data_IF_895661058128
#
_entry.id   IF_895661058128
#
_cell.length_a   1.000
_cell.length_b   1.000
_cell.length_c   1.000
_cell.angle_alpha   90.00
_cell.angle_beta   90.00
_cell.angle_gamma   90.00
#
_symmetry.space_group_name_H-M   'P 1'
#
loop_
_entity.id
_entity.type
_entity.pdbx_description
1 polymer ?
#
# COMPACT_ATOMS: atom_id res chain seq x y z
N UNK A 1 -37.25 -11.09 24.93
CA UNK A 1 -37.72 -10.86 23.58
C UNK A 1 -36.66 -9.94 23.41
N UNK A 2 -34.93 -10.70 22.77
CA UNK A 2 -34.00 -9.92 22.17
C UNK A 2 -34.18 -9.89 20.68
N UNK A 3 -34.03 -8.68 20.34
CA UNK A 3 -34.07 -8.37 19.05
C UNK A 3 -32.56 -8.71 18.33
N UNK A 4 -31.96 -9.34 17.87
CA UNK A 4 -30.94 -9.47 17.12
C UNK A 4 -30.87 -8.22 16.32
N UNK A 5 -29.42 -7.65 16.82
CA UNK A 5 -29.32 -6.67 16.03
C UNK A 5 -28.75 -7.16 14.68
N UNK A 6 -29.33 -7.21 13.76
CA UNK A 6 -29.33 -7.11 12.06
C UNK A 6 -28.70 -5.66 11.99
N UNK A 7 -27.14 -6.17 11.60
CA UNK A 7 -26.31 -4.91 11.01
C UNK A 7 -26.81 -4.72 10.11
N UNK A 8 -27.46 -3.47 9.71
CA UNK A 8 -27.88 -2.80 8.71
C UNK A 8 -26.52 -2.62 7.90
N UNK A 9 -26.06 -3.28 6.85
CA UNK A 9 -25.50 -2.80 5.93
C UNK A 9 -25.55 -1.31 5.06
N UNK A 10 -24.33 -0.42 6.00
CA UNK A 10 -24.88 0.89 5.04
C UNK A 10 -24.97 0.67 3.85
N UNK A 11 -25.32 1.89 3.12
CA UNK A 11 -25.59 1.86 1.42
C UNK A 11 -24.57 1.76 0.86
N UNK A 12 -24.09 1.11 -0.28
CA UNK A 12 -23.19 1.01 -1.03
C UNK A 12 -22.78 2.75 -1.72
N UNK A 13 -21.41 3.72 -0.93
CA UNK A 13 -20.81 5.05 -0.98
C UNK A 13 -20.12 4.76 -2.52
N UNK A 14 -20.31 5.50 -3.27
CA UNK A 14 -19.10 5.48 -3.91
C UNK A 14 -18.02 6.96 -3.72
N UNK A 15 -16.83 6.03 -4.21
CA UNK A 15 -16.07 7.35 -3.50
C UNK A 15 -14.86 7.67 -4.96
N UNK A 16 -14.84 8.42 -5.97
CA UNK A 16 -14.35 8.79 -6.93
C UNK A 16 -14.60 8.00 -7.99
N UNK A 17 -16.20 8.07 -8.31
CA UNK A 17 -16.66 6.95 -8.91
C UNK A 17 -16.57 5.57 -8.93
N UNK A 18 -16.15 5.38 -7.74
CA UNK A 18 -15.79 3.62 -8.06
C UNK A 18 -16.32 3.07 -6.26
N UNK A 19 -16.92 1.72 -6.47
CA UNK A 19 -18.12 1.50 -5.60
C UNK A 19 -17.23 0.89 -4.26
N UNK A 20 -18.05 1.72 -3.42
CA UNK A 20 -17.32 0.94 -1.45
C UNK A 20 -18.10 0.34 -1.15
N UNK A 21 -17.04 -1.15 -0.61
CA UNK A 21 -18.02 -2.46 -0.29
C UNK A 21 -17.65 -2.20 1.75
N UNK A 22 -17.72 -2.60 2.13
CA UNK A 22 -17.64 -3.09 3.47
C UNK A 22 -16.98 -4.21 3.30
N UNK A 23 -15.77 -4.69 3.89
CA UNK A 23 -15.71 -6.01 3.48
C UNK A 23 -15.17 -6.58 5.39
N UNK A 24 -15.56 -7.61 5.78
CA UNK A 24 -15.43 -8.05 7.40
C UNK A 24 -13.99 -8.05 7.42
N UNK A 25 -13.02 -7.78 9.06
CA UNK A 25 -12.04 -7.08 9.27
C UNK A 25 -10.98 -8.88 8.78
N UNK A 26 -11.96 -9.82 9.27
CA UNK A 26 -11.28 -10.70 9.19
C UNK A 26 -11.36 -11.26 7.78
N UNK A 27 -11.54 -10.92 6.68
CA UNK A 27 -11.56 -11.30 5.61
C UNK A 27 -9.93 -10.33 5.03
N UNK A 28 -9.66 -9.84 5.25
CA UNK A 28 -8.67 -8.59 5.40
C UNK A 28 -7.17 -9.35 5.48
N UNK A 29 -6.30 -9.41 4.44
CA UNK A 29 -4.69 -9.71 4.55
C UNK A 29 -3.75 -8.57 4.32
N UNK A 30 -3.00 -9.12 5.39
CA UNK A 30 -2.05 -8.16 5.08
C UNK A 30 -1.40 -8.32 3.58
N UNK A 31 -0.51 -7.16 2.73
CA UNK A 31 0.16 -7.78 1.63
C UNK A 31 1.25 -7.84 2.03
N UNK A 32 2.23 -8.72 1.23
CA UNK A 32 3.25 -9.82 1.64
C UNK A 32 4.59 -8.92 1.52
N UNK A 33 5.68 -9.22 2.43
CA UNK A 33 6.54 -8.05 2.87
C UNK A 33 6.35 -6.68 2.80
N UNK A 34 5.44 -6.27 2.62
CA UNK A 34 5.21 -4.98 2.54
C UNK A 34 6.13 -3.71 3.38
N UNK A 35 7.24 -2.92 3.71
CA UNK A 35 8.22 -2.57 4.23
C UNK A 35 7.48 -1.52 5.54
N UNK A 36 6.33 -1.12 5.02
CA UNK A 36 5.85 0.54 5.87
C UNK A 36 5.23 -0.43 7.12
N UNK A 37 5.82 -0.28 8.39
CA UNK A 37 5.57 -1.07 9.61
C UNK A 37 3.99 0.03 10.21
N UNK A 38 3.36 -0.48 11.01
CA UNK A 38 1.97 0.01 11.61
C UNK A 38 2.66 0.58 12.53
N UNK A 39 2.58 1.11 13.03
CA UNK A 39 3.11 2.10 14.48
C UNK A 39 1.99 2.29 15.08
N UNK A 40 2.20 2.20 16.67
CA UNK A 40 0.68 2.45 17.80
C UNK A 40 1.29 3.91 18.14
N UNK A 41 1.76 5.03 17.80
CA UNK A 41 1.69 6.43 17.93
C UNK A 41 0.59 6.94 18.17
N UNK A 42 1.06 8.16 18.53
CA UNK A 42 -0.39 9.48 18.97
C UNK A 42 -1.24 9.14 17.99
N UNK A 43 -0.66 9.60 15.99
CA UNK A 43 -1.52 9.75 15.41
C UNK A 43 -1.99 8.51 15.31
N UNK A 44 -2.05 7.14 15.96
CA UNK A 44 -2.23 6.31 15.47
C UNK A 44 -3.94 6.41 16.04
N UNK A 45 -3.62 6.94 17.41
CA UNK A 45 -4.60 7.07 18.51
C UNK A 45 -5.84 8.08 18.43
N UNK A 46 -4.94 9.06 17.71
CA UNK A 46 -6.57 10.03 17.00
C UNK A 46 -7.19 9.78 15.96
N UNK A 47 -6.46 8.72 15.14
CA UNK A 47 -7.30 8.32 13.91
C UNK A 47 -7.96 6.88 14.78
N UNK A 48 -7.63 6.29 15.58
CA UNK A 48 -8.77 5.59 16.37
C UNK A 48 -9.95 6.24 17.02
N UNK A 49 -9.71 7.43 17.43
CA UNK A 49 -10.73 8.25 17.85
C UNK A 49 -12.04 8.56 16.89
N UNK A 50 -11.47 8.96 15.31
CA UNK A 50 -12.39 10.05 14.22
C UNK A 50 -13.21 8.71 14.13
N UNK A 51 -12.25 6.96 13.83
CA UNK A 51 -13.13 6.04 13.49
C UNK A 51 -13.98 5.79 14.50
N UNK A 52 -13.77 6.00 15.72
CA UNK A 52 -15.22 5.77 16.87
C UNK A 52 -16.51 6.73 16.45
N UNK A 53 -16.00 7.98 16.21
CA UNK A 53 -16.82 9.05 16.02
C UNK A 53 -17.51 9.36 14.62
N UNK A 54 -16.90 9.19 13.50
CA UNK A 54 -16.73 9.23 12.44
C UNK A 54 -17.31 8.11 11.38
N UNK A 55 -16.49 6.91 11.87
CA UNK A 55 -16.25 6.21 10.63
C UNK A 55 -14.80 6.10 9.89
N UNK A 56 -15.19 4.87 9.31
CA UNK A 56 -13.91 5.58 8.26
C UNK A 56 -13.72 6.46 6.67
N UNK A 57 -13.52 7.31 7.24
CA UNK A 57 -13.92 8.29 5.94
C UNK A 57 -13.38 8.22 4.70
N UNK A 58 -11.97 7.60 4.66
CA UNK A 58 -11.69 7.46 3.05
C UNK A 58 -11.21 5.85 2.84
N UNK A 59 -11.91 5.16 2.14
CA UNK A 59 -12.13 3.65 1.75
C UNK A 59 -10.18 2.89 1.96
N UNK A 60 -10.17 1.81 2.08
CA UNK A 60 -9.34 0.95 2.00
C UNK A 60 -9.14 0.91 0.42
N UNK A 61 -7.79 0.41 -0.11
CA UNK A 61 -7.73 -0.28 -1.93
C UNK A 61 -7.60 -1.56 -0.90
N UNK A 62 -8.18 -2.62 -1.80
CA UNK A 62 -7.76 -4.11 -1.70
C UNK A 62 -7.86 -4.50 -2.65
N UNK A 63 -7.04 -5.52 -2.84
CA UNK A 63 -7.54 -6.80 -4.26
C UNK A 63 -7.88 -8.31 -3.77
N UNK A 64 -8.57 -9.09 -4.39
CA UNK A 64 -9.09 -10.25 -4.17
C UNK A 64 -7.48 -10.90 -4.37
N UNK A 65 -7.89 -12.31 -3.13
CA UNK A 65 -6.62 -13.49 -3.21
C UNK A 65 -7.44 -14.82 -3.60
N UNK A 66 -6.12 -14.98 -4.22
CA UNK A 66 -6.97 -16.36 -4.45
C UNK A 66 -6.75 -17.69 -3.34
N UNK A 67 -6.27 -17.51 -2.46
CA UNK A 67 -6.39 -18.34 -1.10
C UNK A 67 -7.96 -17.82 -0.68
N UNK A 68 -8.89 -16.71 -0.77
CA UNK A 68 -9.84 -16.41 -0.33
C UNK A 68 -9.61 -14.92 0.28
N UNK A 69 -11.06 -14.21 0.33
CA UNK A 69 -10.33 -12.72 0.97
C UNK A 69 -9.77 -12.14 0.25
N UNK A 70 -9.16 -10.75 1.02
CA UNK A 70 -8.83 -9.62 0.46
C UNK A 70 -7.09 -9.19 1.00
N UNK A 71 -6.37 -8.69 -0.37
CA UNK A 71 -5.59 -8.19 0.37
C UNK A 71 -5.09 -6.66 0.52
N UNK A 72 -5.09 -5.87 1.38
CA UNK A 72 -5.20 -4.73 1.43
C UNK A 72 -3.72 -4.15 0.96
N UNK A 73 -4.05 -3.57 -0.21
CA UNK A 73 -3.01 -2.51 -0.83
C UNK A 73 -2.70 -0.88 -0.08
N UNK A 74 -4.18 -0.69 0.40
CA UNK A 74 -3.40 0.76 0.97
C UNK A 74 -4.46 1.09 1.79
N UNK A 75 -4.50 1.06 3.38
CA UNK A 75 -4.99 1.08 4.30
C UNK A 75 -4.63 0.59 5.77
N UNK A 76 -3.48 -0.17 5.33
CA UNK A 76 -3.18 -1.04 6.75
C UNK A 76 -3.24 -0.02 8.18
N UNK A 77 -3.04 0.85 8.18
CA UNK A 77 -3.39 1.87 9.27
C UNK A 77 -5.06 1.88 9.96
N UNK A 78 -5.60 1.99 8.78
CA UNK A 78 -7.18 1.97 8.89
C UNK A 78 -7.64 0.84 9.34
N UNK A 79 -7.35 0.03 8.67
CA UNK A 79 -7.62 -1.59 9.37
C UNK A 79 -7.62 -1.59 11.04
N UNK A 80 -6.14 -1.67 11.18
CA UNK A 80 -5.62 -1.50 12.91
C UNK A 80 -6.33 -0.38 13.53
N UNK A 81 -6.82 0.80 13.02
CA UNK A 81 -7.47 1.54 13.85
C UNK A 81 -9.12 1.09 13.76
N UNK A 82 -9.55 0.73 13.08
CA UNK A 82 -10.92 -0.51 12.86
C UNK A 82 -10.86 -1.66 14.15
N UNK A 83 -10.01 -2.23 13.80
CA UNK A 83 -9.40 -3.34 14.55
C UNK A 83 -10.02 -2.91 16.93
N UNK A 84 -9.27 -1.34 16.91
CA UNK A 84 -9.12 -1.11 17.86
C UNK A 84 -9.64 -0.44 18.48
N UNK A 85 -10.59 0.35 17.11
CA UNK A 85 -12.01 1.16 17.51
C UNK A 85 -13.08 -0.12 17.98
N UNK A 86 -12.73 -1.34 17.73
CA UNK A 86 -14.11 -2.47 17.39
C UNK A 86 -14.89 -2.88 16.43
N UNK A 87 -14.53 -2.20 15.43
CA UNK A 87 -15.19 -2.12 14.60
C UNK A 87 -14.96 -3.54 13.76
N UNK A 88 -16.81 -4.04 12.93
CA UNK A 88 -16.17 -5.51 12.55
C UNK A 88 -15.62 -5.58 10.87
N UNK A 89 -16.09 -4.58 10.20
CA UNK A 89 -15.65 -4.25 8.64
C UNK A 89 -15.21 -2.72 8.76
N UNK A 90 -14.11 -3.08 7.59
CA UNK A 90 -13.19 -1.85 6.90
C UNK A 90 -14.18 -1.46 5.08
N UNK A 91 -14.44 -0.03 4.86
CA UNK A 91 -15.06 0.40 3.74
C UNK A 91 -13.82 0.11 2.88
N UNK A 92 -14.00 -0.24 1.54
CA UNK A 92 -12.84 -0.54 0.70
C UNK A 92 -13.33 -0.33 -0.75
N UNK A 93 -12.37 -0.45 -1.27
CA UNK A 93 -12.44 -0.25 -2.84
C UNK A 93 -11.73 -1.61 -3.41
N UNK A 94 -12.70 -2.72 -3.97
CA UNK A 94 -11.76 -3.65 -4.58
C UNK A 94 -11.32 -3.40 -6.02
N UNK A 95 -10.25 -3.93 -5.92
CA UNK A 95 -9.48 -3.33 -7.87
C UNK A 95 -8.51 -4.96 -8.26
N UNK A 96 -8.95 -5.39 -9.39
CA UNK A 96 -8.00 -6.19 -9.45
C UNK A 96 -7.00 -5.90 -10.31
N UNK A 97 -6.03 -5.92 -9.49
CA UNK A 97 -4.86 -5.54 -9.38
C UNK A 97 -3.39 -6.82 -9.49
N UNK A 98 -2.84 -6.92 -10.67
CA UNK A 98 -1.63 -7.77 -11.02
C UNK A 98 -0.43 -7.32 -9.46
N UNK A 99 0.43 -8.41 -9.60
CA UNK A 99 1.24 -8.10 -8.23
C UNK A 99 2.21 -6.90 -8.21
N UNK A 100 2.46 -6.42 -9.82
CA UNK A 100 3.25 -5.96 -9.77
C UNK A 100 2.76 -4.11 -9.53
N UNK A 101 1.64 -4.41 -10.16
CA UNK A 101 0.58 -3.11 -9.93
C UNK A 101 0.39 -3.02 -8.39
N UNK A 102 -0.09 -4.06 -8.07
CA UNK A 102 -0.40 -3.99 -6.16
C UNK A 102 1.05 -2.95 -5.55
N UNK A 103 1.59 -3.55 -5.85
CA UNK A 103 3.10 -3.12 -5.07
C UNK A 103 3.53 -1.94 -5.47
N UNK A 104 2.91 -0.87 -7.05
CA UNK A 104 3.58 0.39 -7.07
C UNK A 104 2.19 1.28 -6.41
N UNK A 105 1.36 0.95 -6.61
CA UNK A 105 0.01 1.17 -5.36
C UNK A 105 0.71 1.41 -4.62
N UNK A 106 0.59 0.56 -3.76
CA UNK A 106 0.97 0.24 -2.35
C UNK A 106 2.63 1.51 -1.94
N UNK A 107 3.57 1.52 -2.92
CA UNK A 107 4.69 2.12 -2.58
C UNK A 107 4.04 3.81 -2.74
N UNK A 108 3.45 3.94 -3.65
CA UNK A 108 3.21 5.45 -4.07
C UNK A 108 2.22 5.89 -2.98
N UNK A 109 1.24 5.12 -2.33
CA UNK A 109 -0.05 5.41 -1.20
C UNK A 109 0.70 5.55 0.17
N UNK A 110 2.31 5.63 -0.02
CA UNK A 110 2.94 5.51 1.78
C UNK A 110 3.89 6.22 1.25
N UNK A 111 4.99 6.41 0.10
CA UNK A 111 6.03 6.80 0.03
C UNK A 111 5.98 8.52 0.29
N UNK A 112 4.71 9.37 0.39
CA UNK A 112 4.99 10.71 0.68
C UNK A 112 4.42 10.92 1.94
N UNK A 113 4.85 9.94 3.29
CA UNK A 113 4.33 9.97 4.70
C UNK A 113 5.67 10.85 4.76
N UNK A 114 5.40 11.63 5.65
CA UNK A 114 6.71 12.61 6.28
C UNK A 114 7.66 11.67 7.55
N UNK A 115 6.89 10.62 8.31
CA UNK A 115 7.55 9.89 8.98
C UNK A 115 7.93 8.33 8.73
N UNK A 116 8.42 8.56 7.33
CA UNK A 116 9.21 6.80 6.72
C UNK A 116 10.35 6.79 7.47
N UNK A 117 10.78 5.80 7.95
CA UNK A 117 12.32 5.15 8.58
C UNK A 117 13.32 5.13 6.86
N UNK A 118 14.34 5.57 6.81
CA UNK A 118 15.22 5.34 5.83
C UNK A 118 15.13 3.53 5.19
N UNK A 119 15.32 3.09 5.90
CA UNK A 119 15.31 1.39 6.27
C UNK A 119 13.78 1.15 4.79
N UNK A 120 12.71 1.48 5.81
CA UNK A 120 11.53 1.07 4.73
C UNK A 120 11.26 2.40 3.76
N UNK A 121 12.09 3.26 3.50
CA UNK A 121 11.66 4.09 2.39
C UNK A 121 12.82 3.40 1.31
N UNK A 122 13.63 2.84 1.79
CA UNK A 122 15.29 1.78 1.00
C UNK A 122 14.26 0.37 -0.06
N UNK A 123 13.86 -0.34 0.94
CA UNK A 123 12.83 -1.32 0.77
C UNK A 123 11.86 -0.64 -0.34
N UNK A 124 10.62 -0.05 0.31
CA UNK A 124 9.93 0.38 -0.82
C UNK A 124 10.01 0.53 -2.42
N UNK A 125 11.77 1.79 -2.38
CA UNK A 125 12.06 2.05 -3.68
C UNK A 125 12.84 0.70 -4.69
N UNK A 126 12.83 -0.17 -3.63
CA UNK A 126 13.51 -1.51 -4.71
C UNK A 126 12.61 -2.45 -5.07
N UNK A 127 11.26 -2.35 -4.02
CA UNK A 127 10.19 -2.80 -4.79
C UNK A 127 9.29 -2.38 -5.57
N UNK A 128 9.44 -0.78 -6.06
CA UNK A 128 8.48 -0.43 -6.94
C UNK A 128 9.53 -0.38 -8.10
N UNK A 129 11.26 -0.56 -8.01
CA UNK A 129 12.18 -0.19 -9.28
C UNK A 129 11.65 -2.19 -9.63
N UNK A 130 11.58 -3.02 -8.90
CA UNK A 130 11.83 -4.45 -9.55
C UNK A 130 10.32 -4.38 -10.22
N UNK A 131 9.17 -4.42 -9.98
CA UNK A 131 7.48 -3.96 -10.41
C UNK A 131 8.09 -3.25 -11.65
N UNK A 132 8.43 -2.27 -11.93
CA UNK A 132 8.53 -0.97 -12.91
C UNK A 132 9.12 -2.34 -14.00
N UNK A 133 10.28 -2.80 -14.08
CA UNK A 133 11.15 -3.87 -14.52
C UNK A 133 10.71 -4.55 -15.03
N UNK A 134 9.76 -5.48 -14.57
CA UNK A 134 9.11 -6.62 -15.01
C UNK A 134 7.77 -6.43 -15.43
N UNK A 135 6.86 -5.03 -15.17
CA UNK A 135 6.45 -4.47 -16.43
C UNK A 135 7.15 -4.46 -17.52
N UNK A 136 7.96 -3.42 -17.51
CA UNK A 136 8.41 -3.40 -18.39
C UNK A 136 8.82 -4.04 -19.77
N UNK A 137 9.51 -5.64 -19.02
CA UNK A 137 10.33 -6.87 -19.38
C UNK A 137 8.84 -7.44 -20.59
N UNK A 138 7.72 -7.48 -19.46
CA UNK A 138 6.32 -8.00 -20.70
C UNK A 138 5.98 -7.41 -21.29
N UNK A 139 6.00 -5.67 -21.40
CA UNK A 139 5.57 -4.65 -22.45
C UNK A 139 6.45 -5.30 -23.42
N UNK A 140 7.87 -5.17 -23.31
CA UNK A 140 8.70 -5.38 -24.67
C UNK A 140 8.78 -6.78 -24.84
N UNK A 141 8.24 -7.98 -24.29
CA UNK A 141 8.04 -9.17 -25.02
C UNK A 141 6.49 -9.11 -25.96
N UNK A 142 5.26 -8.38 -25.37
CA UNK A 142 4.22 -8.15 -26.29
C UNK A 142 4.53 -7.13 -27.31
N UNK A 143 5.46 -6.20 -27.35
CA UNK A 143 5.88 -5.05 -28.30
C UNK A 143 6.45 -5.85 -29.24
N UNK A 144 7.35 -6.31 -29.26
CA UNK A 144 7.82 -7.25 -30.36
C UNK A 144 7.30 -8.08 -31.06
N UNK A 145 6.00 -7.98 -31.08
CA UNK A 145 5.18 -8.36 -32.28
C UNK A 145 4.51 -7.16 -32.97
N UNK A 146 4.41 -5.85 -32.57
CA UNK A 146 3.80 -4.71 -32.88
C UNK A 146 4.69 -3.86 -33.26
N UNK A 147 6.51 -3.35 -32.90
CA UNK A 147 6.74 -2.78 -33.75
C UNK A 147 6.58 -1.05 -32.57
N UNK A 148 5.91 -1.23 -31.66
CA UNK A 148 6.23 -0.13 -30.88
C UNK A 148 7.21 0.10 -29.96
N UNK A 149 8.29 1.44 -30.42
CA UNK A 149 9.49 1.36 -29.86
C UNK A 149 8.79 2.26 -27.87
N UNK A 150 9.21 1.12 -27.09
CA UNK A 150 8.98 1.29 -25.60
C UNK A 150 9.53 3.19 -25.26
N UNK A 151 8.98 3.80 -24.46
CA UNK A 151 9.70 5.29 -24.95
C UNK A 151 11.47 5.64 -23.79
N UNK A 152 11.95 4.80 -24.66
CA UNK A 152 13.58 4.57 -23.83
C UNK A 152 14.05 5.32 -22.27
N UNK A 153 12.99 5.70 -21.49
CA UNK A 153 13.31 5.73 -19.42
C UNK A 153 13.70 4.55 -19.22
N UNK A 154 14.77 4.53 -18.52
CA UNK A 154 15.32 3.55 -18.02
C UNK A 154 14.62 3.86 -16.51
N UNK A 155 14.21 2.24 -15.70
CA UNK A 155 13.07 1.80 -14.91
C UNK A 155 13.14 3.05 -13.80
N UNK A 156 15.04 3.02 -13.27
CA UNK A 156 15.68 4.04 -12.29
C UNK A 156 14.92 5.49 -12.24
N UNK A 157 14.75 6.10 -13.78
CA UNK A 157 14.20 7.53 -13.95
C UNK A 157 12.62 7.31 -13.78
N UNK A 158 11.89 6.56 -13.79
CA UNK A 158 10.63 6.31 -13.95
C UNK A 158 10.51 6.25 -12.04
N UNK A 159 11.33 5.51 -10.98
CA UNK A 159 11.28 5.49 -9.89
C UNK A 159 11.20 6.84 -9.29
N UNK A 160 12.67 7.54 -9.82
CA UNK A 160 13.18 8.81 -9.74
C UNK A 160 11.91 10.01 -9.55
N UNK A 161 11.47 9.83 -10.57
CA UNK A 161 10.18 11.28 -11.36
C UNK A 161 8.82 10.77 -10.51
N UNK A 162 8.49 9.80 -10.13
CA UNK A 162 7.38 9.17 -9.48
C UNK A 162 6.73 9.43 -7.99
N UNK A 163 8.36 9.29 -7.27
CA UNK A 163 8.67 9.38 -5.69
C UNK A 163 9.48 11.40 -5.52
N UNK A 164 9.79 11.25 -6.67
CA UNK A 164 10.02 13.24 -6.20
C UNK A 164 11.75 13.10 -5.41
N UNK A 165 12.31 12.18 -5.78
CA UNK A 165 13.81 12.25 -5.93
C UNK A 165 14.58 11.94 -6.79
N UNK A 166 15.78 12.31 -6.85
CA UNK A 166 16.88 12.07 -7.73
C UNK A 166 17.33 10.57 -7.81
N UNK A 167 17.60 10.35 -9.07
CA UNK A 167 18.30 9.29 -9.72
C UNK A 167 19.33 8.71 -8.54
N UNK A 168 20.45 9.59 -8.30
CA UNK A 168 21.28 9.32 -7.22
C UNK A 168 20.61 8.69 -5.78
N UNK A 169 19.58 9.49 -5.43
CA UNK A 169 19.08 9.30 -4.13
C UNK A 169 18.49 8.29 -4.31
N UNK A 170 17.20 7.72 -5.17
CA UNK A 170 16.91 6.24 -5.25
C UNK A 170 18.22 5.13 -5.21
N UNK A 171 19.13 5.21 -6.08
CA UNK A 171 20.20 4.36 -6.12
C UNK A 171 21.29 4.29 -4.69
N UNK A 172 21.14 5.47 -3.68
CA UNK A 172 21.30 5.29 -2.54
C UNK A 172 20.61 4.61 -1.34
N UNK A 173 19.53 5.34 -1.76
CA UNK A 173 18.32 4.21 -0.57
C UNK A 173 18.07 2.64 -0.93
N UNK A 174 18.26 2.40 -2.39
CA UNK A 174 18.62 0.92 -2.59
C UNK A 174 19.84 0.18 -2.23
N UNK A 175 20.83 1.04 -1.86
CA UNK A 175 22.18 0.11 -1.33
C UNK A 175 22.07 -0.02 0.07
N UNK A 176 20.77 0.81 0.71
CA UNK A 176 20.75 0.36 2.39
C UNK A 176 20.13 -0.68 2.47
N UNK A 177 19.19 -1.29 1.57
CA UNK A 177 18.89 -2.74 1.52
C UNK A 177 19.79 -3.86 1.41
N UNK A 178 21.06 -3.42 1.17
CA UNK A 178 22.25 -4.23 1.34
C UNK A 178 22.83 -4.30 2.14
N UNK A 179 22.65 -3.57 3.33
CA UNK A 179 23.05 -3.57 4.77
C UNK A 179 22.38 -4.25 5.61
N UNK A 180 23.50 -5.00 6.28
CA UNK A 180 23.09 -5.88 7.71
C UNK A 180 21.73 -5.46 8.38
N UNK A 181 20.70 -5.87 8.74
CA UNK A 181 19.76 -5.48 9.56
C UNK A 181 20.44 -4.53 10.81
N UNK A 182 21.55 -4.84 11.73
CA UNK A 182 21.77 -4.01 12.97
C UNK A 182 22.63 -2.99 12.49
N UNK A 183 23.03 -2.59 11.06
CA UNK A 183 23.27 -1.36 10.06
C UNK A 183 22.20 -0.63 9.91
N UNK A 184 21.32 -1.07 9.36
CA UNK A 184 20.05 -0.66 9.05
C UNK A 184 18.99 0.06 9.70
N UNK A 185 19.27 -0.36 11.46
CA UNK A 185 18.69 -0.01 12.30
C UNK A 185 19.53 0.87 13.24
N UNK A 186 20.55 1.35 12.72
CA UNK A 186 21.26 2.29 13.14
C UNK A 186 20.94 3.60 12.61
N UNK A 187 20.59 3.33 11.29
CA UNK A 187 20.43 4.28 10.19
C UNK A 187 19.46 4.70 10.65
N UNK A 188 17.98 4.18 10.68
CA UNK A 188 16.95 4.25 11.22
C UNK A 188 16.74 5.35 12.72
N UNK A 189 17.83 4.88 13.46
CA UNK A 189 18.00 5.59 15.07
C UNK A 189 18.62 6.99 14.79
N UNK A 190 19.50 7.36 13.94
CA UNK A 190 20.63 8.80 13.68
C UNK A 190 18.95 9.87 12.87
N UNK A 191 17.99 9.73 12.78
CA UNK A 191 16.78 11.11 12.67
C UNK A 191 16.29 11.02 13.74
#
# INVERSE_FOLDING_TARGET
MSMTNQQRRPPIRQYQGEAVTYIPLTELHPFPDQPFKVREDKAMRETVESVREYGVLTPAIVRPCESGGYEIVSGHRRKRACELAGTDALPAIVRDLDDDAAVILLVDSNIQREEILPSERAQALKMKLEAIKRQGARHDLTCAQVGYKSDGKKSVQIVAEQSGESKSQVQRYIRLTELSPQLQELVDKKQ
#
